data_IF_412143787425
#
_entry.id   IF_412143787425
#
_cell.length_a   1.000
_cell.length_b   1.000
_cell.length_c   1.000
_cell.angle_alpha   90.00
_cell.angle_beta   90.00
_cell.angle_gamma   90.00
#
_symmetry.space_group_name_H-M   'P 1'
#
loop_
_entity.id
_entity.type
_entity.pdbx_description
1 polymer ?
#
# COMPACT_ATOMS: atom_id res chain seq x y z
N UNK A 1 -36.23 1.81 2.69
CA UNK A 1 -36.95 0.73 2.35
C UNK A 1 -35.74 -0.11 1.96
N UNK A 2 -35.34 -1.04 2.19
CA UNK A 2 -35.85 -2.11 2.85
C UNK A 2 -35.47 -3.11 3.38
N UNK A 3 -35.61 -3.08 4.98
CA UNK A 3 -35.47 -3.24 6.09
C UNK A 3 -36.21 -4.88 6.37
N UNK A 4 -35.96 -5.95 5.41
CA UNK A 4 -36.93 -7.15 4.64
C UNK A 4 -36.40 -8.26 4.41
N UNK A 5 -34.99 -8.69 4.50
CA UNK A 5 -34.48 -9.73 4.47
C UNK A 5 -34.10 -10.58 5.49
N UNK A 6 -33.93 -10.22 6.54
CA UNK A 6 -33.94 -11.33 7.79
C UNK A 6 -34.98 -11.74 8.88
N UNK A 7 -35.90 -12.56 7.82
CA UNK A 7 -37.27 -12.66 8.08
C UNK A 7 -37.37 -14.25 7.48
N UNK A 8 -36.51 -15.34 7.56
CA UNK A 8 -37.19 -16.76 7.44
C UNK A 8 -37.45 -17.35 8.91
N UNK A 9 -38.30 -17.92 9.07
CA UNK A 9 -38.51 -18.56 10.31
C UNK A 9 -38.64 -19.79 9.56
N UNK A 10 -37.05 -20.65 10.25
CA UNK A 10 -37.91 -22.47 10.11
C UNK A 10 -37.95 -22.57 11.61
N UNK A 11 -39.15 -22.96 11.97
CA UNK A 11 -39.34 -23.43 12.84
C UNK A 11 -39.90 -24.41 12.52
N UNK A 12 -38.78 -26.15 13.41
CA UNK A 12 -38.68 -27.30 12.60
C UNK A 12 -37.41 -28.05 12.94
N UNK A 13 -37.70 -28.80 14.60
CA UNK A 13 -36.99 -30.09 15.44
C UNK A 13 -35.46 -30.21 14.83
N UNK A 14 -34.40 -30.12 15.78
CA UNK A 14 -33.29 -31.08 15.92
C UNK A 14 -32.19 -29.79 15.85
N UNK A 15 -31.95 -29.31 17.12
CA UNK A 15 -31.31 -28.53 17.94
C UNK A 15 -29.84 -27.66 17.20
N UNK A 16 -29.86 -26.91 17.00
CA UNK A 16 -28.27 -26.00 17.48
C UNK A 16 -28.23 -24.51 18.04
N UNK A 17 -27.62 -23.90 18.90
CA UNK A 17 -27.19 -23.00 18.88
C UNK A 17 -27.68 -21.72 18.25
N UNK A 18 -28.57 -20.64 18.35
CA UNK A 18 -29.20 -19.96 16.79
C UNK A 18 -28.28 -18.60 18.19
N UNK A 19 -26.93 -18.56 17.08
CA UNK A 19 -26.47 -17.49 17.32
C UNK A 19 -26.80 -15.97 17.46
N UNK A 20 -27.20 -14.87 17.66
CA UNK A 20 -28.23 -13.59 17.10
C UNK A 20 -26.85 -13.29 16.13
N UNK A 21 -28.64 -12.98 15.12
CA UNK A 21 -27.95 -12.53 13.80
C UNK A 21 -26.22 -11.61 13.71
N UNK A 22 -26.09 -10.01 14.36
CA UNK A 22 -25.07 -9.32 15.03
C UNK A 22 -23.87 -10.02 15.16
N UNK A 23 -24.38 -11.11 16.47
CA UNK A 23 -22.92 -11.86 16.80
C UNK A 23 -22.17 -12.65 15.27
N UNK A 24 -22.95 -13.75 14.28
CA UNK A 24 -22.67 -14.00 12.98
C UNK A 24 -21.79 -13.29 12.23
N UNK A 25 -22.55 -11.96 12.00
CA UNK A 25 -22.46 -10.78 11.07
C UNK A 25 -20.78 -10.43 11.56
N UNK A 26 -20.76 -9.72 13.33
CA UNK A 26 -19.47 -9.39 13.56
C UNK A 26 -18.28 -10.28 13.54
N UNK A 27 -18.73 -11.94 13.57
CA UNK A 27 -17.45 -12.79 13.46
C UNK A 27 -16.92 -12.80 11.91
N UNK A 28 -18.39 -12.57 10.66
CA UNK A 28 -17.48 -12.72 9.43
C UNK A 28 -16.67 -11.84 9.19
N UNK A 29 -16.98 -10.61 9.85
CA UNK A 29 -16.04 -9.03 9.16
C UNK A 29 -14.68 -9.55 9.93
N UNK A 30 -14.84 -10.16 11.98
CA UNK A 30 -13.33 -10.22 11.94
C UNK A 30 -12.44 -11.23 11.30
N UNK A 31 -13.21 -12.36 10.81
CA UNK A 31 -12.48 -13.40 9.64
C UNK A 31 -11.93 -12.83 8.45
N UNK A 32 -12.61 -11.89 8.32
CA UNK A 32 -12.50 -11.15 7.15
C UNK A 32 -11.36 -10.27 7.12
N UNK A 33 -11.19 -9.64 8.58
CA UNK A 33 -10.36 -8.41 8.92
C UNK A 33 -9.01 -9.42 8.93
N UNK A 34 -8.86 -10.43 9.67
CA UNK A 34 -7.67 -11.11 10.06
C UNK A 34 -6.36 -11.86 8.90
N UNK A 35 -8.15 -12.04 7.53
CA UNK A 35 -7.58 -12.57 6.25
C UNK A 35 -6.71 -11.53 5.41
N UNK A 36 -7.69 -10.32 5.74
CA UNK A 36 -6.66 -9.14 4.96
C UNK A 36 -5.30 -8.51 5.57
N UNK A 37 -5.52 -8.40 6.86
CA UNK A 37 -4.01 -8.56 7.55
C UNK A 37 -2.90 -9.36 7.24
N UNK A 38 -3.27 -10.57 7.20
CA UNK A 38 -2.15 -11.37 6.70
C UNK A 38 -2.20 -11.63 5.60
N UNK A 39 -2.56 -11.22 4.74
CA UNK A 39 -2.43 -10.98 3.40
C UNK A 39 -1.83 -9.64 3.00
N UNK A 40 -2.14 -8.42 4.02
CA UNK A 40 -1.41 -7.71 3.54
C UNK A 40 0.24 -7.63 3.93
N UNK A 41 0.38 -8.51 5.06
CA UNK A 41 1.75 -8.47 5.41
C UNK A 41 2.51 -9.20 4.36
N UNK A 42 1.77 -10.61 3.71
CA UNK A 42 2.64 -11.22 3.22
C UNK A 42 3.21 -10.87 1.44
N UNK A 43 1.69 -9.60 1.41
CA UNK A 43 2.09 -9.18 0.14
C UNK A 43 3.24 -7.95 0.17
N UNK A 44 3.11 -6.88 1.42
CA UNK A 44 4.14 -6.13 1.50
C UNK A 44 5.90 -6.24 1.73
N UNK A 45 6.22 -7.93 2.51
CA UNK A 45 7.20 -8.78 2.11
C UNK A 45 7.64 -9.31 0.63
N UNK A 46 6.78 -9.85 -0.11
CA UNK A 46 6.48 -10.00 -1.59
C UNK A 46 6.82 -8.27 -2.56
N UNK A 47 6.41 -7.54 -2.42
CA UNK A 47 6.08 -5.99 -2.84
C UNK A 47 7.53 -5.23 -3.08
N UNK A 48 8.20 -5.44 -1.53
CA UNK A 48 9.73 -4.96 -1.42
C UNK A 48 10.76 -5.60 -2.40
N UNK A 49 10.91 -6.44 -2.81
CA UNK A 49 11.65 -7.13 -3.50
C UNK A 49 11.25 -7.22 -4.80
N UNK A 50 10.16 -7.48 -5.11
CA UNK A 50 9.82 -7.39 -6.98
C UNK A 50 9.73 -5.73 -6.91
N UNK A 51 9.49 -4.67 -6.42
CA UNK A 51 9.42 -3.27 -6.52
C UNK A 51 11.34 -2.71 -6.51
N UNK A 52 11.76 -3.36 -5.78
CA UNK A 52 13.43 -3.24 -6.23
C UNK A 52 13.73 -3.64 -7.72
N UNK A 53 13.85 -4.61 -7.89
CA UNK A 53 14.50 -5.40 -9.13
C UNK A 53 13.11 -4.23 -10.56
N UNK A 54 12.04 -4.34 -10.13
CA UNK A 54 11.28 -3.75 -11.11
C UNK A 54 11.22 -2.21 -11.81
N UNK A 55 11.46 -1.37 -10.57
CA UNK A 55 12.03 -0.22 -10.53
C UNK A 55 13.74 0.48 -11.17
N UNK A 56 14.41 -0.93 -10.53
CA UNK A 56 15.76 -0.56 -11.46
C UNK A 56 15.69 -0.76 -12.94
N UNK A 57 14.94 -1.70 -13.09
CA UNK A 57 14.91 -2.34 -14.45
C UNK A 57 14.42 -1.68 -15.42
N UNK A 58 13.49 -0.98 -14.82
CA UNK A 58 12.03 0.31 -15.29
C UNK A 58 13.29 1.22 -15.58
N UNK A 59 13.61 2.04 -15.10
CA UNK A 59 14.35 2.96 -15.00
C UNK A 59 15.33 3.36 -15.44
N UNK A 60 16.13 1.65 -16.05
CA UNK A 60 17.60 1.87 -16.37
C UNK A 60 17.23 1.34 -18.57
N UNK A 61 15.94 0.52 -18.64
CA UNK A 61 15.63 0.06 -19.51
C UNK A 61 14.64 0.88 -19.96
N UNK A 62 13.42 1.70 -20.01
CA UNK A 62 12.29 1.63 -20.33
C UNK A 62 12.08 3.28 -20.10
N UNK A 63 13.06 4.29 -19.03
CA UNK A 63 12.51 5.39 -19.04
C UNK A 63 13.05 6.29 -20.34
N UNK A 64 12.66 7.18 -20.79
CA UNK A 64 12.91 7.90 -21.57
C UNK A 64 12.93 7.33 -23.51
N UNK A 65 11.65 6.01 -23.54
CA UNK A 65 11.56 5.45 -24.58
C UNK A 65 10.32 6.15 -25.46
N UNK A 66 10.03 5.93 -26.14
CA UNK A 66 8.73 6.75 -26.62
C UNK A 66 7.49 5.48 -26.93
N UNK A 67 7.88 4.27 -26.74
CA UNK A 67 6.74 3.47 -26.16
C UNK A 67 6.10 3.27 -25.04
N UNK A 68 7.19 4.21 -23.98
CA UNK A 68 7.16 3.78 -22.78
C UNK A 68 6.94 5.27 -22.27
N UNK A 69 5.84 6.54 -22.52
CA UNK A 69 6.15 7.59 -22.27
C UNK A 69 5.58 7.66 -20.88
N UNK A 70 4.19 6.95 -20.29
CA UNK A 70 3.43 7.01 -19.40
C UNK A 70 4.32 6.34 -18.04
N UNK A 71 5.75 5.61 -18.13
CA UNK A 71 6.84 4.84 -17.20
C UNK A 71 7.59 6.60 -17.11
N UNK A 72 8.18 7.01 -18.08
CA UNK A 72 8.77 8.35 -17.66
C UNK A 72 8.36 9.52 -16.78
N UNK A 73 7.04 9.79 -17.06
CA UNK A 73 5.94 10.56 -16.19
C UNK A 73 5.76 9.64 -14.74
N UNK A 74 5.49 8.47 -14.33
CA UNK A 74 5.27 8.11 -13.42
C UNK A 74 7.28 7.80 -12.61
N UNK A 75 8.36 7.92 -13.13
CA UNK A 75 9.56 7.77 -12.59
C UNK A 75 9.89 9.22 -12.11
N UNK A 76 9.32 10.07 -12.97
CA UNK A 76 9.02 11.71 -12.64
C UNK A 76 8.61 12.34 -11.47
N UNK A 77 6.96 11.61 -11.38
CA UNK A 77 6.59 12.05 -10.29
C UNK A 77 7.34 11.33 -8.87
N UNK A 78 7.31 10.27 -9.31
CA UNK A 78 8.43 9.28 -7.99
C UNK A 78 9.28 10.24 -7.71
N UNK A 79 10.40 11.06 -8.46
CA UNK A 79 11.33 11.44 -7.69
C UNK A 79 11.23 12.32 -6.99
N UNK A 80 10.16 13.55 -7.47
CA UNK A 80 9.70 14.68 -7.03
C UNK A 80 8.99 14.40 -5.71
N UNK A 81 7.53 13.27 -5.99
CA UNK A 81 6.95 13.11 -4.65
C UNK A 81 7.50 12.49 -3.55
N UNK A 82 8.81 11.74 -3.98
CA UNK A 82 9.53 11.37 -2.87
C UNK A 82 10.94 11.80 -2.58
N UNK A 83 11.55 12.96 -3.19
CA UNK A 83 12.49 13.90 -3.18
C UNK A 83 13.62 12.78 -3.43
N UNK A 84 14.06 12.02 -4.06
CA UNK A 84 14.98 10.74 -4.47
C UNK A 84 15.28 10.77 -5.99
N UNK A 85 16.52 10.13 -6.19
CA UNK A 85 16.76 9.98 -7.47
C UNK A 85 17.94 8.66 -7.72
N UNK A 86 17.03 8.16 -8.62
CA UNK A 86 17.95 6.87 -8.82
C UNK A 86 17.03 5.90 -7.75
N UNK A 87 17.07 4.21 -8.52
CA UNK A 87 16.68 3.17 -8.05
C UNK A 87 16.77 2.96 -6.76
N UNK A 88 18.43 2.72 -6.48
CA UNK A 88 19.20 2.53 -5.55
C UNK A 88 20.02 3.76 -4.89
N UNK A 89 20.31 4.40 -6.30
CA UNK A 89 21.53 5.77 -5.90
C UNK A 89 20.88 6.34 -7.76
N UNK A 90 21.65 7.63 -7.27
CA UNK A 90 21.58 8.53 -8.47
C UNK A 90 22.82 7.91 -9.36
N UNK A 91 23.83 7.26 -9.22
CA UNK A 91 24.53 6.71 -10.21
C UNK A 91 23.72 5.24 -11.26
N UNK A 92 22.63 4.93 -10.48
CA UNK A 92 21.73 4.09 -11.38
C UNK A 92 21.90 4.44 -12.98
N UNK A 93 21.59 5.67 -13.16
CA UNK A 93 21.18 6.62 -14.65
C UNK A 93 22.49 6.21 -15.31
N UNK A 94 23.43 6.03 -14.76
CA UNK A 94 24.92 5.82 -15.59
C UNK A 94 24.96 4.97 -16.45
N UNK A 95 24.55 3.98 -16.47
CA UNK A 95 24.09 2.84 -17.38
C UNK A 95 22.27 2.87 -18.12
N UNK A 96 21.97 3.71 -17.95
CA UNK A 96 20.43 3.64 -18.54
C UNK A 96 20.78 4.52 -19.74
N UNK A 97 19.62 3.56 -20.66
CA UNK A 97 19.49 3.15 -22.40
C UNK A 97 18.97 5.12 -22.55
N UNK A 98 18.38 5.99 -21.02
CA UNK A 98 18.16 7.18 -21.46
C UNK A 98 19.75 8.39 -21.90
N UNK A 99 20.32 7.70 -20.49
CA UNK A 99 21.62 8.51 -20.68
C UNK A 99 22.57 8.30 -21.56
N UNK A 100 22.51 7.56 -21.89
CA UNK A 100 23.23 7.33 -23.38
C UNK A 100 22.74 7.52 -24.55
N UNK A 101 21.45 7.68 -24.64
CA UNK A 101 21.04 8.46 -25.71
C UNK A 101 21.01 9.83 -26.05
N UNK A 102 20.92 9.90 -27.23
CA UNK A 102 21.07 11.80 -27.80
C UNK A 102 20.15 12.65 -27.13
N UNK A 103 18.84 11.78 -26.53
CA UNK A 103 18.01 12.89 -25.72
C UNK A 103 18.16 13.38 -24.42
N UNK A 104 19.28 12.27 -23.92
CA UNK A 104 20.09 13.25 -22.57
C UNK A 104 20.33 14.42 -22.65
N UNK A 105 20.85 14.70 -23.84
CA UNK A 105 21.81 16.48 -24.11
C UNK A 105 22.90 16.75 -23.30
N UNK A 106 23.41 15.49 -23.04
CA UNK A 106 24.40 15.52 -22.11
C UNK A 106 24.27 15.70 -19.98
N UNK A 107 22.86 15.23 -20.23
CA UNK A 107 22.92 15.24 -18.72
C UNK A 107 23.00 13.72 -18.16
N UNK A 108 23.24 13.91 -16.96
CA UNK A 108 24.12 12.81 -16.06
C UNK A 108 22.77 11.98 -15.42
N UNK A 109 21.67 12.42 -15.22
CA UNK A 109 20.21 11.98 -14.17
C UNK A 109 19.31 12.92 -14.96
N UNK A 110 17.95 12.30 -15.21
CA UNK A 110 16.59 13.21 -15.29
C UNK A 110 16.69 14.53 -15.01
N UNK A 111 16.04 15.73 -15.61
CA UNK A 111 15.71 16.77 -14.35
C UNK A 111 15.16 16.50 -13.59
N UNK A 112 14.09 15.68 -13.10
CA UNK A 112 13.30 15.18 -11.88
C UNK A 112 13.51 14.55 -11.42
N UNK A 113 15.47 14.75 -11.33
CA UNK A 113 16.24 14.38 -9.89
C UNK A 113 16.13 15.68 -9.62
N UNK A 114 15.98 16.43 -9.90
CA UNK A 114 16.52 17.84 -9.29
C UNK A 114 15.66 18.50 -8.63
N UNK A 115 16.36 19.13 -7.29
CA UNK A 115 15.49 20.03 -6.28
C UNK A 115 14.63 21.24 -7.03
N UNK A 116 14.62 21.41 -7.78
CA UNK A 116 14.23 22.61 -8.97
C UNK A 116 14.29 22.08 -10.50
N UNK A 117 13.23 22.09 -10.52
CA UNK A 117 13.21 21.42 -12.27
C UNK A 117 13.08 22.64 -13.13
N UNK A 118 14.36 22.56 -13.48
CA UNK A 118 14.52 23.49 -14.58
C UNK A 118 15.36 22.56 -16.16
N UNK A 119 15.34 23.36 -17.19
CA UNK A 119 15.79 22.19 -18.53
C UNK A 119 17.42 22.67 -18.26
N UNK A 120 17.87 20.93 -18.25
CA UNK A 120 19.10 20.56 -18.38
C UNK A 120 20.02 21.03 -16.86
N UNK A 121 18.96 21.02 -15.86
CA UNK A 121 19.33 21.07 -14.75
C UNK A 121 20.53 19.46 -14.16
N UNK A 122 20.01 18.44 -14.61
CA UNK A 122 20.36 16.82 -14.85
C UNK A 122 21.77 16.87 -15.39
N UNK A 123 22.48 17.95 -15.96
CA UNK A 123 23.91 17.51 -16.09
C UNK A 123 24.94 17.72 -14.92
N UNK A 124 24.58 18.17 -14.11
CA UNK A 124 25.44 18.70 -12.92
C UNK A 124 24.72 18.12 -11.56
N UNK A 125 25.62 16.76 -11.50
CA UNK A 125 25.39 15.73 -10.31
C UNK A 125 26.25 16.62 -8.95
N UNK A 126 25.15 17.32 -7.90
CA UNK A 126 25.76 18.04 -7.07
C UNK A 126 24.90 18.09 -5.85
N UNK A 127 24.92 17.51 -4.49
CA UNK A 127 24.16 17.39 -3.69
C UNK A 127 23.18 18.44 -3.00
N UNK A 128 23.70 19.84 -3.24
CA UNK A 128 22.95 21.02 -3.23
C UNK A 128 21.74 21.08 -4.58
N UNK A 129 21.98 20.25 -5.68
CA UNK A 129 21.38 20.42 -6.65
C UNK A 129 20.61 19.36 -7.12
N UNK A 130 20.72 18.03 -6.81
CA UNK A 130 19.71 16.63 -6.93
C UNK A 130 19.65 16.35 -5.40
N UNK A 131 18.24 15.21 -5.64
CA UNK A 131 17.71 14.75 -4.65
C UNK A 131 19.24 13.57 -4.29
N UNK A 132 20.07 13.89 -3.48
CA UNK A 132 21.16 12.42 -3.31
C UNK A 132 20.64 11.91 -2.15
N UNK A 133 19.59 10.79 -1.84
CA UNK A 133 19.57 10.34 -0.89
C UNK A 133 20.27 8.81 -0.76
N UNK A 134 20.49 8.61 0.59
CA UNK A 134 20.93 6.94 0.30
C UNK A 134 19.74 5.81 0.28
N UNK A 135 20.16 5.06 -0.34
CA UNK A 135 19.33 3.92 -0.59
C UNK A 135 18.30 4.28 -1.86
N UNK A 136 18.31 5.96 -2.30
CA UNK A 136 17.22 6.30 -3.55
C UNK A 136 16.12 5.74 -3.68
N UNK A 137 15.44 5.91 -4.46
CA UNK A 137 13.71 6.04 -4.66
C UNK A 137 13.31 4.74 -3.86
N UNK A 138 14.02 3.36 -3.80
CA UNK A 138 13.31 2.29 -3.44
C UNK A 138 13.14 2.33 -1.66
N UNK A 139 14.32 3.05 -0.70
CA UNK A 139 14.48 3.33 0.51
C UNK A 139 13.44 4.32 0.81
N UNK A 140 12.91 5.14 0.48
CA UNK A 140 12.15 6.17 0.48
C UNK A 140 10.38 5.09 0.18
N UNK A 141 10.30 4.77 -0.84
CA UNK A 141 8.97 3.39 -1.03
C UNK A 141 8.85 2.83 -0.19
N UNK A 142 10.05 1.86 0.32
CA UNK A 142 9.79 1.13 1.34
C UNK A 142 9.10 1.80 3.01
N UNK A 143 9.83 2.93 2.60
CA UNK A 143 9.73 3.67 4.69
C UNK A 143 8.35 4.34 4.13
N UNK A 144 7.70 4.90 3.38
CA UNK A 144 6.46 5.20 3.35
C UNK A 144 5.46 4.10 3.59
N UNK A 145 5.83 2.92 2.31
CA UNK A 145 4.76 1.88 2.72
C UNK A 145 4.59 1.40 4.04
N UNK A 146 5.64 1.29 4.86
CA UNK A 146 6.04 0.80 6.49
C UNK A 146 4.76 1.37 7.00
N UNK A 147 4.99 2.76 6.83
CA UNK A 147 4.24 4.44 7.85
C UNK A 147 3.29 3.94 7.84
N UNK A 148 2.59 3.76 6.49
CA UNK A 148 0.96 3.32 6.14
C UNK A 148 0.72 1.98 6.57
N UNK A 149 1.29 1.38 6.43
CA UNK A 149 1.17 -0.32 6.77
C UNK A 149 0.77 -0.29 8.51
N UNK A 150 1.68 0.41 9.17
CA UNK A 150 1.91 0.78 10.34
C UNK A 150 0.41 1.48 10.99
N UNK A 151 0.10 2.54 10.48
CA UNK A 151 -0.87 3.23 10.52
C UNK A 151 -2.56 2.81 10.39
N UNK A 152 -2.66 1.48 9.10
CA UNK A 152 -3.63 0.82 8.72
C UNK A 152 -3.61 -0.51 9.61
N UNK A 153 -2.37 -0.86 9.99
CA UNK A 153 -2.52 -1.82 11.28
C UNK A 153 -2.90 -1.44 12.45
N UNK A 154 -2.77 -0.33 12.91
CA UNK A 154 -3.14 0.77 14.28
C UNK A 154 -4.32 0.57 14.22
N UNK A 155 -4.97 1.07 12.89
CA UNK A 155 -6.39 1.45 12.85
C UNK A 155 -7.47 -0.37 12.45
N UNK A 156 -6.82 -1.64 12.46
CA UNK A 156 -7.39 -2.69 12.44
C UNK A 156 -7.59 -3.50 13.51
N UNK A 157 -6.58 -2.82 14.21
CA UNK A 157 -6.56 -3.43 15.65
C UNK A 157 -7.22 -3.07 16.58
N UNK A 158 -7.76 -1.48 16.10
CA UNK A 158 -8.83 -1.04 17.71
C UNK A 158 -10.22 -1.57 16.45
N UNK A 159 -10.21 -1.63 15.53
CA UNK A 159 -11.39 -2.10 15.01
C UNK A 159 -11.69 -3.32 15.24
N UNK A 160 -10.68 -4.32 15.21
CA UNK A 160 -11.04 -5.83 15.96
C UNK A 160 -11.00 -6.09 17.49
N UNK A 161 -10.48 -4.85 18.50
CA UNK A 161 -11.14 -4.89 19.51
C UNK A 161 -12.79 -4.26 19.73
N UNK A 162 -13.25 -3.80 18.80
CA UNK A 162 -14.27 -3.29 19.29
C UNK A 162 -15.16 -4.23 18.87
N UNK A 163 -15.15 -5.08 17.79
CA UNK A 163 -15.72 -6.35 17.33
C UNK A 163 -15.93 -7.10 18.33
N UNK A 164 -14.77 -7.53 18.69
CA UNK A 164 -14.77 -8.91 20.16
C UNK A 164 -15.96 -8.03 21.34
N UNK A 165 -15.56 -6.75 21.95
CA UNK A 165 -16.41 -5.69 22.84
C UNK A 165 -17.88 -6.23 22.49
N UNK A 166 -18.01 -6.24 21.30
CA UNK A 166 -19.95 -6.07 20.45
C UNK A 166 -20.30 -7.45 20.38
N UNK A 167 -19.23 -8.40 20.41
CA UNK A 167 -19.52 -10.26 20.37
C UNK A 167 -20.26 -10.30 22.22
N UNK A 168 -18.76 -10.11 23.11
CA UNK A 168 -19.52 -9.94 24.48
C UNK A 168 -20.74 -9.51 24.82
N UNK A 169 -21.02 -8.15 24.26
CA UNK A 169 -22.25 -7.69 25.12
C UNK A 169 -23.23 -8.62 24.04
N UNK A 170 -23.24 -9.07 22.66
CA UNK A 170 -24.51 -9.68 22.10
C UNK A 170 -25.08 -10.94 23.36
N UNK A 171 -23.49 -11.37 23.58
CA UNK A 171 -23.95 -12.61 24.00
C UNK A 171 -24.10 -12.61 25.55
N UNK A 172 -23.89 -11.62 25.99
CA UNK A 172 -24.73 -10.98 27.49
C UNK A 172 -26.11 -11.10 27.63
N UNK A 173 -25.94 -9.96 26.83
CA UNK A 173 -27.48 -9.51 26.12
C UNK A 173 -28.37 -10.20 26.13
N UNK A 174 -27.67 -11.54 25.56
CA UNK A 174 -28.53 -12.75 24.38
C UNK A 174 -29.06 -13.88 25.74
N UNK A 175 -28.15 -13.72 26.79
CA UNK A 175 -28.09 -14.56 27.97
C UNK A 175 -28.83 -14.03 29.33
N UNK A 176 -28.75 -12.55 29.36
CA UNK A 176 -30.45 -11.83 29.91
C UNK A 176 -31.21 -11.81 29.20
N UNK A 177 -31.48 -11.66 27.85
CA UNK A 177 -32.88 -12.19 27.37
C UNK A 177 -33.73 -13.42 27.71
N UNK A 178 -32.68 -14.12 27.57
CA UNK A 178 -33.39 -15.85 27.74
C UNK A 178 -33.95 -15.67 29.42
N UNK A 179 -32.98 -15.51 30.09
CA UNK A 179 -33.26 -15.39 31.44
C UNK A 179 -34.33 -14.86 32.17
N UNK A 180 -34.91 -13.68 30.91
CA UNK A 180 -36.07 -12.90 31.73
C UNK A 180 -37.57 -13.68 31.05
N UNK A 181 -37.10 -14.31 29.76
CA UNK A 181 -38.85 -14.85 29.49
C UNK A 181 -38.73 -16.08 29.65
N UNK A 182 -37.39 -16.57 30.29
CA UNK A 182 -37.70 -18.62 30.80
C UNK A 182 -37.59 -18.06 31.93
#
# INVERSE_FOLDING_TARGET
>A
FQTRFLGFSSEGRGGPSTDPPYFCLLLVIFLVELVAGVLAHVYYQRLSDELKQHLNRTLTENYGQPRAVEITASVDRLQQDFKCCGSNSSADWQHSSYILSQEAEGRQVPDSCCKTVVTRCGQRVHPSNIYKVEGGCITKLEQFLADHLLLMGAVGIGVACLQICGMILTCCLHRRLQRHFY
#
